data_IF_227802548098
#
_entry.id   IF_227802548098
#
_cell.length_a   1.000
_cell.length_b   1.000
_cell.length_c   1.000
_cell.angle_alpha   90.00
_cell.angle_beta   90.00
_cell.angle_gamma   90.00
#
_symmetry.space_group_name_H-M   'P 1'
#
loop_
_entity.id
_entity.type
_entity.pdbx_description
1 polymer ?
#
# COMPACT_ATOMS: atom_id res chain seq x y z
N UNK A 1 17.70 9.81 -45.60
CA UNK A 1 17.69 10.90 -45.73
C UNK A 1 16.76 11.80 -44.47
N UNK A 2 17.09 11.74 -43.44
CA UNK A 2 16.13 12.28 -42.14
C UNK A 2 15.96 13.82 -41.67
N UNK A 3 15.29 14.76 -42.27
CA UNK A 3 15.33 15.97 -41.51
C UNK A 3 14.71 16.30 -40.49
N UNK A 4 15.39 16.44 -39.66
CA UNK A 4 14.76 17.38 -38.22
C UNK A 4 14.26 18.72 -38.75
N UNK A 5 13.07 18.92 -37.46
CA UNK A 5 12.91 20.31 -37.23
C UNK A 5 11.43 20.35 -36.56
N UNK A 6 11.04 20.98 -35.47
CA UNK A 6 9.95 21.22 -35.25
C UNK A 6 9.74 21.39 -33.59
N UNK A 7 10.72 21.74 -32.60
CA UNK A 7 10.86 21.98 -31.64
C UNK A 7 10.18 23.33 -31.35
N UNK A 8 9.52 24.01 -30.96
CA UNK A 8 9.07 24.90 -30.07
C UNK A 8 8.94 25.26 -28.80
N UNK A 9 10.81 25.95 -28.79
CA UNK A 9 11.02 25.92 -27.56
C UNK A 9 9.82 27.02 -26.60
N UNK A 10 9.46 27.15 -25.74
CA UNK A 10 8.37 28.37 -25.41
C UNK A 10 9.84 28.41 -23.65
N UNK A 11 10.65 29.04 -24.01
CA UNK A 11 11.39 30.18 -22.71
C UNK A 11 10.66 30.88 -21.80
N UNK A 12 10.36 30.32 -20.65
CA UNK A 12 10.00 31.28 -19.45
C UNK A 12 11.41 31.71 -18.71
N UNK A 13 11.46 33.11 -18.22
CA UNK A 13 12.43 33.76 -17.91
C UNK A 13 12.53 33.64 -16.63
N UNK A 14 12.22 32.16 -15.60
CA UNK A 14 12.27 31.84 -14.46
C UNK A 14 13.26 30.84 -13.93
N UNK A 15 14.16 31.31 -13.68
CA UNK A 15 15.14 30.03 -13.59
C UNK A 15 15.31 29.28 -12.70
N UNK A 16 14.08 28.36 -12.63
CA UNK A 16 13.88 27.22 -11.92
C UNK A 16 13.68 25.87 -13.00
N UNK A 17 14.46 25.14 -12.99
CA UNK A 17 14.21 23.89 -13.42
C UNK A 17 13.59 22.78 -12.41
N UNK A 18 12.43 23.35 -12.54
CA UNK A 18 11.44 22.22 -11.99
C UNK A 18 11.24 21.09 -12.80
N UNK A 19 12.32 20.22 -12.53
CA UNK A 19 12.14 18.53 -12.95
C UNK A 19 10.97 18.56 -12.50
N UNK A 20 9.68 18.27 -12.98
CA UNK A 20 8.97 17.58 -13.16
C UNK A 20 9.24 16.40 -12.25
N UNK A 21 9.06 16.21 -10.86
CA UNK A 21 10.06 15.00 -9.93
C UNK A 21 9.09 13.91 -10.80
N UNK A 22 9.61 13.06 -11.40
CA UNK A 22 8.89 11.31 -11.72
C UNK A 22 8.33 11.23 -10.46
N UNK A 23 6.92 11.04 -11.42
CA UNK A 23 5.39 10.88 -10.17
C UNK A 23 5.94 9.68 -9.69
N UNK A 24 6.69 9.46 -8.53
CA UNK A 24 7.02 8.35 -7.71
C UNK A 24 5.15 7.64 -7.32
N UNK A 25 5.55 6.52 -8.15
CA UNK A 25 4.21 5.73 -7.31
C UNK A 25 4.40 5.85 -5.69
N UNK A 26 3.34 6.13 -4.86
CA UNK A 26 3.46 6.50 -3.56
C UNK A 26 3.95 4.60 -3.20
N UNK A 27 3.34 3.61 -3.87
CA UNK A 27 3.47 2.60 -3.98
C UNK A 27 5.04 2.19 -3.94
N UNK A 28 5.69 2.51 -4.86
CA UNK A 28 7.18 2.27 -4.81
C UNK A 28 7.66 3.10 -4.00
N UNK A 29 7.63 4.18 -3.39
CA UNK A 29 8.45 4.53 -2.31
C UNK A 29 7.98 3.86 -0.62
N UNK A 30 6.66 3.45 -0.73
CA UNK A 30 6.33 2.75 0.12
C UNK A 30 7.18 1.44 0.19
N UNK A 31 7.47 0.84 -0.91
CA UNK A 31 7.96 -0.73 -1.01
C UNK A 31 9.44 -0.77 -0.24
N UNK A 32 10.06 0.35 -0.85
CA UNK A 32 11.84 0.16 -0.72
C UNK A 32 11.97 1.20 0.66
N UNK A 33 11.01 1.78 0.86
CA UNK A 33 11.18 1.95 2.76
C UNK A 33 10.92 0.37 3.43
N UNK A 34 9.66 -0.28 3.36
CA UNK A 34 9.75 -1.41 4.21
C UNK A 34 10.59 -2.37 4.08
N UNK A 35 11.10 -2.34 3.07
CA UNK A 35 12.35 -3.20 3.27
C UNK A 35 13.18 -3.25 4.19
N UNK A 36 13.39 -2.30 4.13
CA UNK A 36 14.65 -1.34 5.12
C UNK A 36 14.12 -1.14 6.69
N UNK A 37 12.93 -1.07 6.97
CA UNK A 37 12.72 0.18 8.25
C UNK A 37 11.23 -0.50 8.40
N UNK A 38 10.95 -0.29 9.45
CA UNK A 38 9.83 -1.04 10.49
C UNK A 38 8.68 -0.20 9.87
N UNK A 39 7.49 -1.06 9.71
CA UNK A 39 5.93 -0.14 9.64
C UNK A 39 5.76 0.67 11.06
N UNK A 40 6.86 0.96 11.56
CA UNK A 40 6.54 2.12 12.95
C UNK A 40 7.48 3.10 12.81
N UNK A 41 8.65 3.20 12.09
CA UNK A 41 9.15 4.19 11.00
C UNK A 41 8.75 5.09 11.23
N UNK A 42 8.92 6.57 11.33
CA UNK A 42 8.46 7.67 11.16
C UNK A 42 8.35 8.19 9.46
N UNK A 43 9.47 7.68 9.28
CA UNK A 43 9.30 7.94 7.67
C UNK A 43 8.37 7.01 6.64
N UNK A 44 8.18 5.81 7.07
CA UNK A 44 7.04 4.77 6.49
C UNK A 44 5.93 5.22 7.02
N UNK A 45 5.55 5.84 8.14
CA UNK A 45 4.52 6.46 8.87
C UNK A 45 3.74 7.67 7.97
N UNK A 46 4.75 8.55 7.74
CA UNK A 46 4.45 10.04 6.53
C UNK A 46 3.88 9.57 5.19
N UNK A 47 3.69 8.03 4.71
CA UNK A 47 3.09 7.66 3.57
C UNK A 47 1.42 7.61 3.83
N UNK A 48 1.16 7.03 5.18
CA UNK A 48 -0.22 6.51 5.45
C UNK A 48 -1.20 7.37 4.78
N UNK A 49 -1.03 8.36 4.70
CA UNK A 49 -1.58 9.72 4.42
C UNK A 49 -1.92 9.47 2.69
N UNK A 50 -0.54 9.48 2.29
CA UNK A 50 -0.80 9.10 0.12
C UNK A 50 -1.30 7.87 0.02
N UNK A 51 -1.07 6.97 0.59
CA UNK A 51 -1.75 5.37 0.71
C UNK A 51 -2.80 5.69 0.88
N UNK A 52 -3.53 6.22 1.79
CA UNK A 52 -5.00 6.31 1.69
C UNK A 52 -5.51 6.62 0.99
N UNK A 53 -5.31 8.21 0.67
CA UNK A 53 -5.56 8.45 -0.67
C UNK A 53 -5.24 7.41 -2.07
N UNK A 54 -4.50 7.03 -2.17
CA UNK A 54 -4.14 6.13 -3.37
C UNK A 54 -5.52 4.69 -3.22
N UNK A 55 -5.46 4.65 -2.20
CA UNK A 55 -6.54 3.54 -1.93
C UNK A 55 -8.31 3.61 -1.81
N UNK A 56 -8.47 5.25 -2.21
CA UNK A 56 -10.20 5.70 -2.34
C UNK A 56 -10.95 4.74 -3.87
N UNK A 57 -10.50 4.74 -4.61
CA UNK A 57 -11.33 3.97 -5.76
C UNK A 57 -11.31 2.51 -5.36
N UNK A 58 -11.32 1.88 -4.35
CA UNK A 58 -11.73 0.50 -3.95
C UNK A 58 -12.98 0.75 -2.62
N UNK A 59 -13.59 0.04 -2.79
CA UNK A 59 -14.84 0.32 -2.27
C UNK A 59 -14.96 -0.10 -0.65
N UNK A 60 -15.38 0.43 0.06
CA UNK A 60 -15.42 0.66 1.18
C UNK A 60 -15.89 -0.93 2.23
N UNK A 61 -16.71 -1.75 1.42
CA UNK A 61 -16.88 -3.25 1.97
C UNK A 61 -15.41 -4.06 1.55
N UNK A 62 -14.83 -4.04 0.72
CA UNK A 62 -13.64 -4.25 0.04
C UNK A 62 -12.49 -3.90 0.84
N UNK A 63 -11.59 -2.75 1.49
CA UNK A 63 -10.90 -2.33 2.31
C UNK A 63 -10.84 -2.91 3.39
N UNK A 64 -12.21 -2.54 4.13
CA UNK A 64 -12.62 -3.54 5.65
C UNK A 64 -12.39 -4.71 5.52
N UNK A 65 -12.87 -5.97 4.46
CA UNK A 65 -12.63 -7.02 4.52
C UNK A 65 -11.31 -7.71 5.03
N UNK A 66 -10.22 -6.41 3.85
CA UNK A 66 -8.73 -7.21 4.36
C UNK A 66 -8.46 -6.47 5.77
N UNK A 67 -8.66 -5.03 5.96
CA UNK A 67 -8.43 -4.67 7.16
C UNK A 67 -8.43 -5.55 8.12
N UNK A 68 -9.67 -6.04 8.10
CA UNK A 68 -11.06 -6.86 9.67
C UNK A 68 -10.17 -8.02 9.36
N UNK A 69 -9.91 -8.98 8.53
CA UNK A 69 -8.81 -10.14 7.85
C UNK A 69 -7.74 -10.15 8.51
N UNK A 70 -6.72 -9.20 8.52
CA UNK A 70 -5.49 -8.84 8.79
C UNK A 70 -5.28 -8.89 10.66
N UNK A 71 -6.33 -7.87 10.84
CA UNK A 71 -6.47 -8.04 12.47
C UNK A 71 -6.81 -8.91 12.98
N UNK A 72 -7.93 -10.01 12.75
CA UNK A 72 -8.16 -11.19 13.10
C UNK A 72 -6.72 -12.22 13.25
N UNK A 73 -6.19 -12.17 11.90
CA UNK A 73 -4.84 -12.69 12.22
C UNK A 73 -3.78 -12.40 13.46
N UNK A 74 -3.66 -11.64 13.28
CA UNK A 74 -2.61 -10.30 14.17
C UNK A 74 -3.40 -10.94 15.33
N UNK A 75 -4.36 -10.95 16.06
CA UNK A 75 -5.02 -11.03 17.66
C UNK A 75 -4.81 -12.49 18.06
N UNK A 76 -5.26 -13.77 16.95
CA UNK A 76 -5.07 -15.15 16.82
C UNK A 76 -3.59 -15.25 18.02
N UNK A 77 -2.37 -14.51 17.74
CA UNK A 77 -1.07 -14.43 17.93
C UNK A 77 -0.81 -16.11 17.29
N UNK A 78 -0.23 -16.70 18.82
CA UNK A 78 0.66 -17.98 18.81
C UNK A 78 -0.64 -19.05 18.34
N UNK A 79 -1.53 -18.39 18.63
CA UNK A 79 -2.81 -19.78 18.90
C UNK A 79 -2.86 -20.49 17.53
N UNK A 80 -2.16 -20.09 16.41
CA UNK A 80 -2.05 -20.64 14.52
C UNK A 80 -0.92 -20.43 14.27
N UNK A 81 -0.36 -21.37 13.15
CA UNK A 81 1.15 -20.78 12.47
C UNK A 81 0.88 -19.65 12.01
N UNK A 82 1.36 -18.26 11.79
CA UNK A 82 1.24 -17.09 11.28
C UNK A 82 1.41 -17.04 9.88
N UNK A 83 2.70 -18.13 9.38
CA UNK A 83 3.43 -18.42 8.05
C UNK A 83 2.01 -19.28 7.12
N UNK A 84 1.50 -19.66 8.20
CA UNK A 84 0.30 -20.61 7.15
C UNK A 84 -1.10 -19.59 6.82
N UNK A 85 -1.28 -18.68 7.73
CA UNK A 85 -2.52 -18.31 7.65
C UNK A 85 -2.60 -16.63 6.67
N UNK A 86 -0.63 -16.31 6.74
CA UNK A 86 -0.66 -15.01 6.55
C UNK A 86 0.00 -15.67 4.38
N UNK A 87 -0.13 -16.78 4.31
CA UNK A 87 -0.16 -17.57 3.10
C UNK A 87 -1.58 -17.63 2.20
N UNK A 88 -2.26 -18.07 3.33
CA UNK A 88 -3.77 -18.08 2.77
C UNK A 88 -3.94 -16.57 2.73
N UNK A 89 -3.83 -15.60 3.79
CA UNK A 89 -4.05 -14.33 3.30
C UNK A 89 -3.85 -13.93 2.11
N UNK A 90 -2.61 -13.90 1.51
CA UNK A 90 -1.74 -13.78 0.50
C UNK A 90 -2.83 -14.05 -1.00
N UNK A 91 -3.06 -15.08 -0.77
CA UNK A 91 -3.68 -15.92 -2.01
C UNK A 91 -5.37 -15.18 -2.18
N UNK A 92 -5.64 -15.31 -0.67
CA UNK A 92 -7.17 -14.19 -1.15
C UNK A 92 -7.10 -13.20 -1.68
N UNK A 93 -6.04 -12.52 -1.11
CA UNK A 93 -5.47 -10.98 -1.86
C UNK A 93 -5.47 -11.00 -2.85
N UNK A 94 -4.92 -12.04 -3.90
CA UNK A 94 -4.45 -12.01 -5.42
C UNK A 94 -5.78 -12.35 -5.86
N UNK A 95 -6.44 -13.62 -5.56
CA UNK A 95 -7.37 -13.89 -6.01
C UNK A 95 -8.75 -13.10 -6.50
N UNK A 96 -8.66 -12.17 -4.90
CA UNK A 96 -9.75 -10.61 -5.09
C UNK A 96 -9.35 -9.97 -5.99
N UNK A 97 -8.15 -9.79 -6.60
CA UNK A 97 -7.48 -8.82 -7.10
C UNK A 97 -7.90 -8.84 -8.79
N UNK A 98 -8.16 -10.55 -9.29
CA UNK A 98 -8.11 -11.20 -10.21
C UNK A 98 -9.64 -11.19 -10.58
N UNK A 99 -10.61 -11.05 -9.79
CA UNK A 99 -11.81 -11.29 -10.24
C UNK A 99 -12.44 -9.92 -10.41
N UNK A 100 -13.20 -10.04 -11.71
CA UNK A 100 -14.27 -8.43 -11.74
C UNK A 100 -15.17 -7.98 -10.72
N UNK A 101 -14.67 -6.43 -10.18
CA UNK A 101 -15.43 -5.90 -9.49
C UNK A 101 -14.71 -6.10 -8.25
N UNK A 102 -13.25 -6.83 -8.36
CA UNK A 102 -12.21 -6.96 -7.10
C UNK A 102 -11.65 -5.99 -6.85
N UNK A 103 -10.70 -6.02 -5.70
CA UNK A 103 -9.80 -5.25 -5.60
C UNK A 103 -8.82 -4.31 -6.83
N UNK A 104 -8.41 -3.20 -6.66
CA UNK A 104 -7.34 -2.68 -7.60
C UNK A 104 -6.30 -3.05 -7.55
N UNK A 105 -5.56 -2.37 -8.27
CA UNK A 105 -3.82 -2.95 -8.51
C UNK A 105 -3.58 -2.15 -7.02
N UNK A 106 -3.86 -0.65 -6.77
CA UNK A 106 -3.31 -0.31 -5.44
C UNK A 106 -3.30 -0.53 -4.39
N UNK A 107 -4.28 -1.55 -3.91
CA UNK A 107 -4.90 -2.44 -2.95
C UNK A 107 -4.03 -3.62 -2.55
N UNK A 108 -4.08 -4.38 -3.91
CA UNK A 108 -3.31 -5.44 -3.89
C UNK A 108 -1.89 -5.37 -3.74
N UNK A 109 -1.19 -4.38 -4.45
CA UNK A 109 0.10 -4.44 -4.46
C UNK A 109 0.99 -3.56 -2.85
N UNK A 110 -0.33 -2.82 -2.08
CA UNK A 110 0.21 -2.50 -0.82
C UNK A 110 0.24 -3.78 -0.12
N UNK A 111 -1.46 -4.53 0.07
CA UNK A 111 -0.77 -5.46 0.70
C UNK A 111 0.14 -7.08 0.30
N UNK A 112 0.16 -6.86 -0.71
CA UNK A 112 1.27 -8.43 -0.88
C UNK A 112 2.37 -7.54 -0.85
N UNK A 113 2.71 -6.35 -1.30
CA UNK A 113 4.22 -5.77 -0.40
C UNK A 113 4.77 -6.02 0.87
N UNK A 114 3.64 -5.77 1.45
CA UNK A 114 3.37 -5.76 3.24
C UNK A 114 3.94 -6.91 3.61
N UNK A 115 2.99 -8.13 3.13
CA UNK A 115 2.81 -9.28 3.10
C UNK A 115 4.41 -10.26 2.70
N UNK A 116 4.60 -10.07 1.71
CA UNK A 116 6.17 -10.12 1.65
C UNK A 116 7.13 -9.75 2.13
N UNK A 117 7.21 -8.86 3.21
CA UNK A 117 8.13 -8.30 4.06
C UNK A 117 8.19 -8.76 5.23
N UNK A 118 6.67 -9.10 5.65
CA UNK A 118 6.86 -9.90 7.11
C UNK A 118 7.06 -11.22 6.41
N UNK A 119 6.44 -12.42 5.46
CA UNK A 119 6.65 -13.25 5.20
C UNK A 119 8.33 -13.96 5.35
N UNK A 120 8.90 -13.12 4.95
CA UNK A 120 10.82 -12.87 5.00
C UNK A 120 11.10 -12.78 6.26
N UNK A 121 10.37 -12.79 6.87
CA UNK A 121 10.88 -12.41 8.54
C UNK A 121 11.01 -13.88 9.09
N UNK A 122 12.02 -14.17 9.96
CA UNK A 122 11.98 -15.58 10.54
C UNK A 122 10.37 -15.31 11.81
N UNK A 123 10.40 -16.72 12.00
CA UNK A 123 8.91 -16.96 12.78
C UNK A 123 8.90 -16.39 13.98
N UNK A 124 9.83 -16.57 14.80
CA UNK A 124 10.11 -15.50 15.94
C UNK A 124 9.48 -13.91 15.52
N UNK A 125 10.24 -13.08 14.68
CA UNK A 125 10.27 -11.81 14.09
C UNK A 125 8.66 -11.53 13.43
N UNK A 126 7.85 -12.74 13.22
CA UNK A 126 6.77 -12.89 12.23
C UNK A 126 5.41 -11.98 13.35
N UNK A 127 5.20 -12.86 14.49
CA UNK A 127 4.36 -11.86 15.27
C UNK A 127 4.01 -10.43 15.26
N UNK A 128 5.40 -9.93 15.60
CA UNK A 128 5.31 -8.39 15.64
C UNK A 128 5.30 -7.79 14.63
N UNK A 129 5.82 -8.24 13.37
CA UNK A 129 6.13 -7.47 12.27
C UNK A 129 4.68 -7.65 11.85
N UNK A 130 3.79 -8.17 12.12
CA UNK A 130 2.37 -8.24 11.60
C UNK A 130 1.46 -7.60 12.46
N UNK A 131 1.84 -7.24 13.81
CA UNK A 131 1.10 -6.46 15.06
C UNK A 131 1.30 -5.24 14.41
N UNK A 132 3.04 -4.66 13.90
CA UNK A 132 2.79 -3.66 13.32
C UNK A 132 2.29 -3.42 12.27
N UNK A 133 2.25 -3.83 11.05
CA UNK A 133 1.54 -4.02 9.73
C UNK A 133 0.02 -3.23 10.02
N UNK A 134 -0.28 -4.31 11.17
CA UNK A 134 -2.12 -3.95 11.66
C UNK A 134 -2.20 -2.54 12.07
N UNK A 135 -1.15 -2.28 13.17
CA UNK A 135 -1.29 -1.09 13.67
C UNK A 135 -1.55 -0.24 12.13
N UNK A 136 -0.31 0.30 11.42
CA UNK A 136 -0.09 0.77 10.29
C UNK A 136 -1.62 0.82 9.46
N UNK A 137 -1.97 -0.46 8.72
CA UNK A 137 -2.65 -0.89 8.12
C UNK A 137 -4.18 -0.02 8.52
N UNK A 138 -4.40 0.04 10.08
CA UNK A 138 -5.22 1.02 10.70
C UNK A 138 -5.24 2.74 10.49
N UNK A 139 -3.89 2.78 10.12
CA UNK A 139 -3.58 4.19 9.99
C UNK A 139 -3.81 5.35 8.78
N UNK A 140 -3.52 3.87 7.45
CA UNK A 140 -4.00 4.10 6.30
C UNK A 140 -5.41 4.19 6.08
N UNK A 141 -5.82 2.95 6.65
CA UNK A 141 -7.63 2.81 6.30
C UNK A 141 -8.33 3.78 7.18
N UNK A 142 -7.74 4.78 8.12
CA UNK A 142 -8.29 5.86 8.77
C UNK A 142 -8.20 6.93 7.54
N UNK A 143 -6.99 7.15 7.12
CA UNK A 143 -7.07 8.24 5.92
C UNK A 143 -7.78 7.99 4.78
N UNK A 144 -7.68 6.43 4.56
CA UNK A 144 -8.77 6.37 3.45
C UNK A 144 -10.21 6.47 3.69
N UNK A 145 -10.96 6.75 5.02
CA UNK A 145 -11.97 6.18 5.13
C UNK A 145 -12.74 7.98 5.08
N UNK A 146 -11.38 8.65 5.40
CA UNK A 146 -11.24 10.22 5.09
C UNK A 146 -11.35 10.83 3.68
N UNK A 147 -10.58 10.15 3.17
CA UNK A 147 -10.97 10.43 1.66
C UNK A 147 -12.02 9.71 0.52
N UNK A 148 -12.34 9.14 1.05
CA UNK A 148 -13.37 8.14 0.22
C UNK A 148 -14.99 9.26 0.64
N UNK A 149 -15.10 9.00 -0.85
CA UNK A 149 -16.70 9.45 -0.42
C UNK A 149 -17.94 8.89 -0.05
N UNK A 150 -18.10 9.68 0.88
CA UNK A 150 -19.66 9.00 1.59
C UNK A 150 -21.14 9.23 0.78
N UNK A 151 -20.82 8.49 -0.28
CA UNK A 151 -22.37 7.85 -0.90
C UNK A 151 -23.18 7.86 0.14
N UNK A 152 -24.73 9.04 0.14
CA UNK A 152 -25.24 8.90 0.88
C UNK A 152 -25.78 7.44 1.54
N UNK A 153 -25.74 7.88 2.81
CA UNK A 153 -25.75 6.62 4.09
C UNK A 153 -27.44 6.54 3.47
#
# INVERSE_FOLDING_TARGET
MPTLRGYTELKNESGGIFMESSRSNVLDDYADLIRQKSFKDKEVLNLCENLGKSLKDNSNNQVRKFYDGLRTIARRGDRVDPYVQLTLYKSRVMYSSARRGGINSQLRDFLVKSLNVILAKEQKGMPKALQDFAEYFEAVYGYYYCYTPKENR
#
